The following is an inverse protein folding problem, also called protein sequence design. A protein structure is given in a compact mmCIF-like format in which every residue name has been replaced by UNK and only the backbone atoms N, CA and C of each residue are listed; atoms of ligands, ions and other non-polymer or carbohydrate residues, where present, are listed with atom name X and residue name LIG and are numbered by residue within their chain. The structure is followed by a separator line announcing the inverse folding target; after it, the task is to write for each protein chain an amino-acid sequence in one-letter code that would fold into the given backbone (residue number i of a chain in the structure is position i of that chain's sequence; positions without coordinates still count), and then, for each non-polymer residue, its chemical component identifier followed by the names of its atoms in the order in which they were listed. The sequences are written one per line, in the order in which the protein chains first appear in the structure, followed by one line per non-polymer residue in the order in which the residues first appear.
data_IF_134945984284
#
_entry.id   IF_134945984284
#
_cell.length_a   1.000
_cell.length_b   1.000
_cell.length_c   1.000
_cell.angle_alpha   90.00
_cell.angle_beta   90.00
_cell.angle_gamma   90.00
#
_symmetry.space_group_name_H-M   'P 1'
#
loop_
_entity.id
_entity.type
_entity.pdbx_description
1 polymer ?
#
# COMPACT_ATOMS: atom_id res chain seq x y z
N UNK A 1 -67.91 44.64 -9.99
CA UNK A 1 -66.91 44.92 -8.58
C UNK A 1 -66.20 44.01 -7.88
N UNK A 2 -65.03 43.87 -7.99
CA UNK A 2 -63.98 42.81 -6.94
C UNK A 2 -62.65 43.67 -6.56
N UNK A 3 -62.80 43.79 -5.27
CA UNK A 3 -61.39 43.41 -4.61
C UNK A 3 -60.31 43.57 -4.97
N UNK A 4 -59.28 45.00 -4.22
CA UNK A 4 -57.87 45.04 -4.10
C UNK A 4 -57.97 45.74 -2.73
N UNK A 5 -57.12 45.16 -2.58
CA UNK A 5 -55.79 45.75 -1.34
C UNK A 5 -55.48 45.31 -0.19
N UNK A 6 -55.25 44.26 0.37
CA UNK A 6 -55.29 44.17 2.24
C UNK A 6 -53.55 43.65 2.13
N UNK A 7 -52.29 44.38 2.17
CA UNK A 7 -51.09 44.16 2.38
C UNK A 7 -51.05 45.16 3.81
N UNK A 8 -51.13 44.20 4.53
CA UNK A 8 -50.69 44.81 6.08
C UNK A 8 -49.31 43.48 6.60
N UNK A 9 -48.26 43.94 6.54
CA UNK A 9 -47.27 43.64 7.31
C UNK A 9 -47.25 42.85 8.84
N UNK A 10 -46.99 41.40 9.00
CA UNK A 10 -46.75 41.00 10.31
C UNK A 10 -44.83 40.88 10.23
N UNK A 11 -44.56 42.09 11.37
CA UNK A 11 -43.06 41.55 11.88
C UNK A 11 -42.81 40.49 12.33
N UNK A 12 -42.14 39.94 11.50
CA UNK A 12 -41.51 38.41 12.59
C UNK A 12 -40.50 38.91 13.07
N UNK A 13 -39.73 38.80 14.55
CA UNK A 13 -38.58 38.67 15.09
C UNK A 13 -37.41 37.65 14.74
N UNK A 14 -36.41 38.56 14.99
CA UNK A 14 -35.11 38.05 13.80
C UNK A 14 -35.19 36.59 14.61
N UNK A 15 -35.29 35.32 13.61
CA UNK A 15 -35.00 33.70 13.72
C UNK A 15 -33.29 34.67 14.11
N UNK A 16 -33.21 33.78 15.13
CA UNK A 16 -31.26 33.54 15.98
C UNK A 16 -30.75 32.42 14.92
N UNK A 17 -30.03 32.67 13.98
CA UNK A 17 -29.09 31.39 13.25
C UNK A 17 -28.25 31.12 14.29
N UNK A 18 -28.45 30.61 15.43
CA UNK A 18 -27.35 29.82 15.91
C UNK A 18 -26.84 29.29 14.81
N UNK A 19 -25.83 29.35 14.47
CA UNK A 19 -24.35 28.21 13.53
C UNK A 19 -24.39 27.32 14.03
N UNK A 20 -24.87 26.68 13.88
CA UNK A 20 -24.76 24.67 13.75
C UNK A 20 -22.89 24.49 13.97
N UNK A 21 -22.33 24.77 15.30
CA UNK A 21 -21.29 24.52 14.90
C UNK A 21 -21.05 23.13 14.09
N UNK A 22 -20.44 23.17 13.12
CA UNK A 22 -20.09 21.53 12.41
C UNK A 22 -19.93 20.97 13.05
N UNK A 23 -20.43 19.28 13.32
CA UNK A 23 -19.94 18.55 14.21
C UNK A 23 -18.66 18.77 14.10
N UNK A 24 -17.62 18.29 15.20
CA UNK A 24 -16.28 18.25 14.70
C UNK A 24 -16.15 16.71 14.80
N UNK A 25 -15.30 16.36 13.39
CA UNK A 25 -15.07 14.77 13.02
C UNK A 25 -14.98 14.47 14.15
N UNK A 26 -15.55 13.57 14.65
CA UNK A 26 -14.67 12.25 15.46
C UNK A 26 -13.60 11.84 14.24
N UNK A 27 -12.26 12.13 14.38
CA UNK A 27 -11.59 11.37 13.47
C UNK A 27 -11.02 10.27 13.80
N UNK A 28 -11.43 9.06 13.46
CA UNK A 28 -10.95 7.39 13.61
C UNK A 28 -9.53 7.48 14.27
N UNK A 29 -8.83 6.91 15.51
CA UNK A 29 -7.80 6.90 15.62
C UNK A 29 -6.69 6.23 14.55
N UNK A 30 -7.36 5.52 13.70
CA UNK A 30 -6.80 4.55 12.74
C UNK A 30 -6.13 5.86 11.59
N UNK A 31 -7.05 6.84 11.72
CA UNK A 31 -6.46 7.94 10.56
C UNK A 31 -5.95 8.81 11.10
N UNK A 32 -5.39 8.71 12.23
CA UNK A 32 -4.65 9.87 13.26
C UNK A 32 -2.97 8.83 12.66
N UNK A 33 -3.16 7.77 13.37
CA UNK A 33 -1.97 6.57 13.03
C UNK A 33 -1.50 6.70 11.90
N UNK A 34 -2.10 6.67 10.38
CA UNK A 34 -2.00 6.97 9.22
C UNK A 34 -1.02 8.75 9.00
N UNK A 35 -1.58 8.63 9.71
CA UNK A 35 -0.45 10.72 9.28
C UNK A 35 0.44 10.36 9.89
N UNK A 36 0.66 9.89 11.21
CA UNK A 36 2.00 9.78 11.83
C UNK A 36 2.62 9.08 10.91
N UNK A 37 2.32 7.66 10.12
CA UNK A 37 3.14 7.19 9.78
C UNK A 37 3.86 7.84 8.46
N UNK A 38 2.83 8.41 7.68
CA UNK A 38 3.09 9.38 6.54
C UNK A 38 4.37 10.41 7.23
N UNK A 39 4.56 11.36 8.49
CA UNK A 39 5.26 12.25 8.79
C UNK A 39 6.52 11.33 9.44
N UNK A 40 6.56 10.07 10.08
CA UNK A 40 7.27 9.83 10.73
C UNK A 40 8.75 8.93 9.70
N UNK A 41 7.69 8.16 8.61
CA UNK A 41 8.40 6.95 8.09
C UNK A 41 7.94 6.97 6.66
N UNK A 42 7.25 8.23 5.86
CA UNK A 42 6.77 8.40 4.55
C UNK A 42 6.31 7.38 4.10
N UNK A 43 5.47 6.58 5.28
CA UNK A 43 4.60 5.38 4.54
C UNK A 43 3.04 6.27 4.12
N UNK A 44 2.51 5.81 2.70
CA UNK A 44 1.23 6.71 2.08
C UNK A 44 0.21 5.58 2.26
N UNK A 45 -0.23 5.21 3.27
CA UNK A 45 -1.20 3.85 2.96
C UNK A 45 -2.43 4.62 2.07
N UNK A 46 -2.83 3.80 1.10
CA UNK A 46 -3.98 4.13 0.33
C UNK A 46 -5.22 4.71 0.95
N UNK A 47 -5.93 5.70 0.71
CA UNK A 47 -7.33 6.11 1.00
C UNK A 47 -7.94 5.12 1.02
N UNK A 48 -8.65 4.03 -0.22
CA UNK A 48 -9.42 3.26 0.13
C UNK A 48 -9.53 2.25 1.43
N UNK A 49 -8.01 1.95 1.35
CA UNK A 49 -7.66 1.08 2.37
C UNK A 49 -8.26 1.46 3.78
N UNK A 50 -7.23 2.73 4.03
CA UNK A 50 -7.98 3.55 5.19
C UNK A 50 -9.57 3.63 5.53
N UNK A 51 -10.57 3.79 4.43
CA UNK A 51 -12.03 3.62 4.57
C UNK A 51 -12.40 2.50 4.92
N UNK A 52 -11.82 1.46 4.09
CA UNK A 52 -12.03 0.07 4.42
C UNK A 52 -12.16 -0.46 6.00
N UNK A 53 -10.76 -0.15 5.81
CA UNK A 53 -10.54 -0.62 7.50
C UNK A 53 -11.14 -0.29 8.54
N UNK A 54 -11.66 1.56 8.25
CA UNK A 54 -12.32 2.29 9.77
C UNK A 54 -13.87 2.03 9.51
N UNK A 55 -14.24 1.58 8.04
CA UNK A 55 -15.84 1.24 7.86
C UNK A 55 -16.33 -0.03 8.52
N UNK A 56 -15.41 -1.04 8.71
CA UNK A 56 -15.53 -2.44 9.56
C UNK A 56 -15.42 -1.80 10.84
N UNK A 57 -14.83 -0.78 11.38
CA UNK A 57 -14.59 -0.90 12.68
C UNK A 57 -13.85 -1.74 13.32
N UNK A 58 -12.68 -2.62 13.01
CA UNK A 58 -12.04 -3.56 13.61
C UNK A 58 -11.34 -3.21 15.04
N UNK A 59 -10.85 -3.87 15.89
CA UNK A 59 -10.69 -3.77 16.93
C UNK A 59 -8.73 -3.25 16.71
N UNK A 60 -8.69 -2.72 17.46
CA UNK A 60 -7.00 -2.14 17.37
C UNK A 60 -6.16 -2.99 17.47
N UNK A 61 -6.88 -4.26 18.03
CA UNK A 61 -5.41 -5.51 18.25
C UNK A 61 -6.00 -6.71 17.26
N UNK A 62 -6.86 -6.03 16.64
CA UNK A 62 -6.87 -7.22 15.07
C UNK A 62 -5.63 -7.36 14.36
N UNK A 63 -5.20 -8.33 13.88
CA UNK A 63 -4.32 -8.56 13.00
C UNK A 63 -4.07 -7.60 11.82
N UNK A 64 -4.85 -7.30 11.49
CA UNK A 64 -4.75 -6.13 10.27
C UNK A 64 -4.52 -4.87 10.40
N UNK A 65 -4.91 -4.29 11.99
CA UNK A 65 -4.65 -3.07 12.63
C UNK A 65 -2.83 -3.52 13.05
N UNK A 66 -2.30 -4.23 13.23
CA UNK A 66 -1.28 -4.37 14.28
C UNK A 66 -0.39 -3.77 13.45
N UNK A 67 0.45 -4.48 12.09
CA UNK A 67 1.22 -4.01 11.50
C UNK A 67 1.30 -2.32 11.32
N UNK A 68 0.21 -1.45 11.53
CA UNK A 68 0.42 -0.18 11.07
C UNK A 68 0.73 0.63 12.76
N UNK A 69 0.30 -0.30 13.88
CA UNK A 69 0.42 0.41 14.98
C UNK A 69 2.05 -0.04 15.57
N UNK A 70 2.85 -1.23 14.47
CA UNK A 70 3.95 -1.68 15.36
C UNK A 70 4.86 -1.62 13.74
N UNK A 71 4.60 -0.12 12.69
CA UNK A 71 5.47 -0.51 11.50
C UNK A 71 6.94 -0.24 11.97
N UNK A 72 7.78 -1.16 10.58
CA UNK A 72 8.73 -0.82 10.87
C UNK A 72 9.19 -1.33 9.69
N UNK A 73 10.69 -0.71 8.97
CA UNK A 73 10.77 -1.13 7.33
C UNK A 73 10.79 -2.38 6.97
N UNK A 74 11.06 -3.42 8.08
CA UNK A 74 11.26 -4.44 7.83
C UNK A 74 9.86 -5.42 7.65
N UNK A 75 9.01 -4.36 7.57
CA UNK A 75 7.53 -5.00 6.69
C UNK A 75 7.29 -4.71 5.32
N UNK A 76 8.10 -3.93 4.65
CA UNK A 76 8.37 -3.43 3.51
C UNK A 76 8.62 -4.31 1.85
N UNK A 77 7.96 -4.84 1.00
CA UNK A 77 8.90 -5.50 0.10
C UNK A 77 8.84 -5.16 -0.86
N UNK A 78 9.94 -5.18 -1.90
CA UNK A 78 10.00 -4.61 -3.29
C UNK A 78 10.18 -5.99 -4.25
N UNK A 79 9.10 -5.81 -5.45
CA UNK A 79 8.76 -6.80 -6.25
C UNK A 79 9.87 -6.42 -7.33
N UNK A 80 10.50 -7.10 -8.13
CA UNK A 80 10.83 -6.13 -9.17
C UNK A 80 10.11 -6.45 -10.36
N UNK A 81 10.03 -6.02 -11.43
CA UNK A 81 9.46 -6.51 -12.97
C UNK A 81 10.62 -6.76 -14.00
N UNK A 82 10.46 -7.17 -15.09
CA UNK A 82 11.32 -7.82 -15.51
C UNK A 82 11.90 -6.58 -16.66
N UNK A 83 11.56 -5.30 -16.91
CA UNK A 83 12.54 -4.16 -17.19
C UNK A 83 13.63 -3.79 -16.31
N UNK A 84 13.35 -3.56 -15.11
CA UNK A 84 13.96 -3.08 -14.11
C UNK A 84 15.50 -4.31 -14.17
N UNK A 85 14.90 -5.48 -14.48
CA UNK A 85 15.96 -6.29 -14.16
C UNK A 85 16.99 -7.00 -15.44
N UNK A 86 16.48 -5.79 -16.63
CA UNK A 86 16.95 -6.51 -18.29
C UNK A 86 18.00 -5.01 -17.55
N UNK A 87 17.16 -3.86 -16.67
CA UNK A 87 18.28 -2.26 -17.14
C UNK A 87 19.60 -2.78 -16.17
N UNK A 88 18.90 -3.23 -14.85
CA UNK A 88 20.67 -3.49 -13.87
C UNK A 88 21.22 -4.63 -14.35
N UNK A 89 20.74 -5.40 -15.02
CA UNK A 89 21.99 -6.41 -15.98
C UNK A 89 22.07 -6.11 -16.96
N UNK A 90 21.97 -5.02 -17.68
CA UNK A 90 22.25 -4.33 -18.49
C UNK A 90 23.76 -3.44 -18.64
N UNK A 91 23.35 -2.97 -17.24
CA UNK A 91 24.85 -1.78 -16.33
C UNK A 91 25.64 -2.58 -15.80
N UNK A 92 25.03 -3.62 -15.10
CA UNK A 92 26.24 -4.33 -14.44
C UNK A 92 26.93 -4.99 -15.60
N UNK A 93 26.75 -5.46 -16.79
CA UNK A 93 27.35 -6.04 -18.33
C UNK A 93 28.17 -5.15 -18.50
N UNK A 94 27.97 -3.47 -18.61
CA UNK A 94 28.73 -2.46 -18.84
C UNK A 94 29.75 -2.21 -18.11
N UNK A 95 29.57 -2.48 -17.10
CA UNK A 95 30.85 -1.72 -15.77
C UNK A 95 31.81 -3.19 -15.85
N UNK A 96 31.27 -4.59 -15.55
CA UNK A 96 32.07 -5.22 -15.59
C UNK A 96 32.45 -6.71 -16.99
N UNK A 97 31.90 -6.46 -18.29
CA UNK A 97 31.96 -6.79 -19.22
C UNK A 97 30.83 -7.96 -19.34
N UNK A 98 30.39 -8.27 -20.65
CA UNK A 98 29.47 -8.73 -21.23
C UNK A 98 29.29 -10.42 -20.70
N UNK A 99 30.52 -11.35 -20.46
CA UNK A 99 30.13 -12.60 -19.72
C UNK A 99 30.71 -12.58 -18.30
N UNK A 100 30.52 -11.31 -17.55
CA UNK A 100 30.43 -11.22 -15.93
C UNK A 100 29.51 -12.26 -15.29
N UNK A 101 29.86 -13.12 -13.99
CA UNK A 101 29.04 -13.46 -13.55
C UNK A 101 27.90 -12.57 -12.86
N UNK A 102 26.81 -13.44 -13.00
CA UNK A 102 25.68 -12.83 -12.50
C UNK A 102 25.58 -12.87 -11.05
N UNK A 103 25.73 -14.28 -10.20
CA UNK A 103 25.53 -14.37 -9.26
C UNK A 103 25.71 -13.31 -7.77
N UNK A 104 26.79 -12.42 -7.89
CA UNK A 104 26.68 -11.47 -7.06
C UNK A 104 25.58 -10.54 -7.27
N UNK A 105 25.47 -10.41 -8.48
CA UNK A 105 24.08 -9.17 -8.63
C UNK A 105 22.65 -10.07 -8.30
N UNK A 106 22.55 -10.93 -8.35
CA UNK A 106 21.29 -11.96 -8.02
C UNK A 106 21.35 -11.63 -6.49
N UNK A 107 22.71 -12.65 -5.48
CA UNK A 107 22.45 -11.92 -4.31
C UNK A 107 22.18 -10.52 -4.09
N UNK A 108 22.97 -9.69 -4.69
CA UNK A 108 22.60 -8.19 -4.17
C UNK A 108 21.46 -7.38 -4.40
N UNK A 109 20.06 -8.03 -5.27
CA UNK A 109 19.12 -8.12 -5.56
C UNK A 109 18.22 -8.45 -4.85
N UNK A 110 18.65 -9.97 -3.70
CA UNK A 110 17.94 -10.65 -3.30
C UNK A 110 17.76 -10.09 -2.02
N UNK A 111 19.43 -9.62 -1.48
CA UNK A 111 19.46 -8.82 0.13
C UNK A 111 18.40 -7.63 -0.25
N UNK A 112 18.42 -6.83 -1.66
CA UNK A 112 17.69 -5.53 -1.82
C UNK A 112 16.02 -5.17 -1.62
N UNK A 113 15.55 -6.58 -1.47
CA UNK A 113 14.05 -6.93 -1.81
C UNK A 113 13.69 -6.18 -0.44
N UNK A 114 14.05 -6.00 0.56
CA UNK A 114 14.03 -5.55 2.11
C UNK A 114 14.31 -4.50 2.82
N UNK A 115 15.10 -3.92 2.11
CA UNK A 115 15.81 -2.51 2.20
C UNK A 115 15.53 -1.34 1.69
N UNK A 116 14.36 -1.32 1.04
CA UNK A 116 13.67 -0.07 0.61
C UNK A 116 13.11 0.79 1.50
N UNK A 117 13.99 1.75 1.73
CA UNK A 117 13.00 3.09 2.63
C UNK A 117 12.32 4.08 2.03
N UNK A 118 10.88 3.77 2.36
CA UNK A 118 10.35 5.11 1.28
C UNK A 118 10.19 6.37 1.73
N UNK A 119 10.98 6.66 2.79
CA UNK A 119 11.35 8.00 3.11
C UNK A 119 11.78 9.27 2.53
N UNK A 120 13.42 7.98 1.87
CA UNK A 120 14.38 8.71 1.46
C UNK A 120 14.72 8.05 -0.17
N UNK A 121 13.25 7.51 -0.64
CA UNK A 121 12.94 6.57 -1.76
C UNK A 121 13.63 6.15 -2.62
N UNK A 122 14.93 5.10 -1.71
CA UNK A 122 16.35 4.06 -2.28
C UNK A 122 16.41 3.17 -1.45
N UNK A 123 16.76 2.43 -1.77
CA UNK A 123 17.95 0.91 -1.21
C UNK A 123 18.67 1.44 -0.08
N UNK A 124 19.01 1.10 1.07
CA UNK A 124 19.90 1.31 2.10
C UNK A 124 19.95 0.35 2.98
N UNK A 125 21.36 0.10 3.75
CA UNK A 125 21.75 -0.90 4.43
C UNK A 125 22.77 -0.73 5.67
N UNK A 126 23.23 -0.83 6.42
CA UNK A 126 23.99 -0.37 6.87
C UNK A 126 25.66 -1.18 6.98
N UNK A 127 25.06 -2.57 6.39
CA UNK A 127 26.19 -3.89 5.98
C UNK A 127 26.42 -3.82 4.72
N UNK A 128 25.73 -3.63 3.54
CA UNK A 128 25.09 -3.67 1.88
C UNK A 128 25.16 -2.39 1.29
N UNK A 129 26.38 -2.23 0.20
CA UNK A 129 26.21 -1.16 -0.35
C UNK A 129 25.26 -1.30 -1.88
N UNK A 130 24.44 -0.76 -1.73
CA UNK A 130 22.99 -0.57 -2.63
C UNK A 130 23.47 0.69 -3.66
N UNK A 131 24.75 1.36 -4.17
CA UNK A 131 24.88 3.01 -4.62
C UNK A 131 24.08 2.01 -6.28
N UNK A 132 24.88 1.16 -6.63
CA UNK A 132 24.83 0.82 -8.48
C UNK A 132 23.56 0.13 -8.22
N UNK A 133 22.17 -0.18 -7.33
CA UNK A 133 21.05 -0.81 -7.50
C UNK A 133 20.18 0.80 -7.09
N UNK A 134 20.93 1.91 -6.30
CA UNK A 134 19.89 2.98 -6.61
C UNK A 134 20.25 4.25 -7.82
N UNK A 135 21.94 3.97 -8.53
CA UNK A 135 21.67 4.66 -9.73
C UNK A 135 20.47 4.15 -10.54
N UNK A 136 20.75 2.66 -10.51
CA UNK A 136 19.81 2.28 -11.46
C UNK A 136 17.94 2.28 -11.47
N UNK A 137 17.90 2.44 -9.80
CA UNK A 137 16.41 2.70 -9.49
C UNK A 137 15.83 3.90 -10.40
N UNK A 138 16.95 4.91 -10.18
CA UNK A 138 16.57 6.52 -10.12
C UNK A 138 16.88 6.84 -11.61
N UNK A 139 17.47 6.08 -12.74
CA UNK A 139 17.44 5.79 -14.08
C UNK A 139 16.07 5.45 -14.51
N UNK A 140 15.37 3.91 -14.05
CA UNK A 140 14.28 3.45 -14.07
C UNK A 140 12.84 4.59 -14.12
N UNK A 141 13.38 5.12 -12.43
CA UNK A 141 11.94 6.51 -12.31
C UNK A 141 12.20 6.80 -12.76
N UNK A 142 13.04 7.73 -13.35
CA UNK A 142 13.30 8.96 -14.85
C UNK A 142 12.34 8.22 -15.84
N UNK A 143 12.64 6.95 -16.07
CA UNK A 143 11.36 6.36 -17.70
C UNK A 143 9.87 6.45 -17.53
N UNK A 144 9.74 6.63 -15.95
CA UNK A 144 8.33 6.45 -16.34
C UNK A 144 7.73 5.75 -15.13
N UNK A 145 8.63 4.50 -15.09
CA UNK A 145 7.88 3.17 -14.78
C UNK A 145 8.40 3.52 -13.00
N UNK A 146 8.15 2.56 -12.36
CA UNK A 146 8.13 2.21 -10.77
C UNK A 146 8.07 0.91 -10.42
N UNK A 147 8.47 0.46 -9.34
CA UNK A 147 8.30 -0.45 -8.56
C UNK A 147 7.49 -0.90 -7.54
N UNK A 148 6.97 -2.05 -7.84
CA UNK A 148 6.18 -2.02 -6.81
C UNK A 148 6.24 -2.59 -5.43
N UNK A 149 6.44 -1.81 -4.65
CA UNK A 149 6.65 -1.77 -3.21
C UNK A 149 5.44 -1.90 -2.27
N UNK A 150 5.35 -3.21 -1.50
CA UNK A 150 4.48 -3.94 -0.73
C UNK A 150 4.18 -3.50 1.03
N UNK A 151 3.54 -3.76 1.63
CA UNK A 151 3.56 -3.82 3.10
C UNK A 151 3.21 -5.46 3.08
N UNK A 152 4.23 -6.41 3.89
CA UNK A 152 3.43 -7.51 4.44
C UNK A 152 1.97 -7.29 5.40
N UNK A 153 1.19 -7.88 4.88
CA UNK A 153 -0.61 -7.88 4.97
C UNK A 153 -0.53 -9.31 4.91
N UNK A 154 -1.09 -9.95 6.65
CA UNK A 154 -1.51 -11.01 6.88
C UNK A 154 -0.93 -12.37 6.03
N UNK A 155 0.02 -12.31 5.31
CA UNK A 155 0.43 -13.12 4.35
C UNK A 155 0.40 -12.85 3.19
N UNK A 156 -0.41 -12.05 2.62
CA UNK A 156 0.03 -11.40 1.28
C UNK A 156 0.52 -10.18 1.64
N UNK A 157 0.19 -9.47 0.56
CA UNK A 157 0.55 -7.78 0.14
C UNK A 157 -0.33 -6.71 -0.28
N UNK A 158 0.10 -5.82 0.79
CA UNK A 158 -0.82 -4.53 0.34
C UNK A 158 0.03 -3.68 -0.72
N UNK A 159 -0.36 -2.93 -1.39
CA UNK A 159 0.43 -2.26 -2.46
C UNK A 159 0.23 -0.86 -2.42
N UNK A 160 1.46 -0.28 -2.12
CA UNK A 160 1.43 1.25 -2.20
C UNK A 160 1.92 2.04 -3.18
N UNK A 161 2.47 1.11 -4.11
CA UNK A 161 2.99 2.31 -5.60
C UNK A 161 3.15 1.92 -6.48
N UNK A 162 1.96 1.71 -7.34
CA UNK A 162 1.57 1.58 -8.50
C UNK A 162 0.08 2.19 -8.61
N UNK A 163 -0.09 1.79 -10.20
CA UNK A 163 -1.50 2.02 -10.30
C UNK A 163 -2.68 0.75 -9.62
N UNK A 164 -1.93 -0.35 -8.92
CA UNK A 164 -2.83 -1.03 -8.50
C UNK A 164 -2.31 -1.01 -6.30
N UNK A 165 -2.39 0.25 -6.17
CA UNK A 165 -2.01 1.15 -4.66
C UNK A 165 -3.60 0.85 -4.33
N UNK A 166 -3.70 -0.14 -3.38
CA UNK A 166 -4.75 0.11 -2.35
C UNK A 166 -5.35 -1.89 -2.83
N UNK A 167 -4.76 -2.35 -3.55
CA UNK A 167 -5.05 -3.99 -3.46
C UNK A 167 -4.36 -4.57 -3.07
N UNK A 168 -4.27 -5.72 -2.70
CA UNK A 168 -3.94 -6.77 -1.87
C UNK A 168 -3.63 -7.94 -3.19
N UNK A 169 -2.08 -8.50 -2.84
CA UNK A 169 -1.62 -9.47 -3.58
C UNK A 169 -0.97 -10.33 -3.01
N UNK A 170 -1.39 -12.05 -3.69
CA UNK A 170 -1.62 -13.04 -2.71
C UNK A 170 0.44 -13.67 -3.13
N UNK A 171 0.51 -13.84 -1.83
CA UNK A 171 2.10 -14.13 -1.85
C UNK A 171 1.98 -15.69 -1.91
N UNK A 172 1.58 -16.15 -2.00
CA UNK A 172 1.35 -18.22 -2.35
C UNK A 172 0.24 -18.41 -2.55
N UNK A 173 -0.07 -19.78 -3.23
CA UNK A 173 0.28 -20.40 -4.49
C UNK A 173 -0.33 -21.61 -5.20
N UNK A 174 -0.43 -21.08 -6.68
CA UNK A 174 -0.51 -22.17 -7.64
C UNK A 174 0.86 -22.41 -7.39
N UNK A 175 1.07 -23.74 -7.37
CA UNK A 175 2.43 -24.28 -7.84
C UNK A 175 2.95 -24.04 -9.33
N UNK A 176 3.87 -23.43 -9.67
CA UNK A 176 4.53 -23.03 -10.52
C UNK A 176 5.28 -21.72 -10.93
N UNK A 177 4.42 -20.50 -10.31
CA UNK A 177 4.46 -19.30 -11.39
C UNK A 177 4.91 -18.32 -10.34
N UNK A 178 5.52 -18.33 -9.05
CA UNK A 178 5.95 -17.33 -8.27
C UNK A 178 6.93 -16.75 -8.51
N UNK A 179 7.97 -16.96 -9.54
CA UNK A 179 9.62 -16.39 -10.03
C UNK A 179 9.27 -16.59 -11.36
N UNK A 180 10.29 -15.17 -11.84
CA UNK A 180 10.62 -14.64 -13.34
C UNK A 180 11.65 -14.79 -13.57
N UNK A 181 12.13 -15.50 -14.72
CA UNK A 181 13.52 -15.64 -15.31
C UNK A 181 13.79 -14.49 -15.93
N UNK A 182 14.34 -13.23 -15.96
CA UNK A 182 15.03 -12.63 -17.31
C UNK A 182 16.37 -12.26 -16.68
N UNK A 183 17.27 -12.61 -18.27
CA UNK A 183 18.70 -12.42 -18.29
C UNK A 183 19.46 -13.35 -17.91
N UNK A 184 18.74 -13.98 -16.92
CA UNK A 184 19.43 -15.36 -16.09
C UNK A 184 19.14 -14.62 -14.69
N UNK A 185 18.93 -13.49 -14.41
CA UNK A 185 18.48 -13.32 -12.89
C UNK A 185 16.79 -13.66 -12.72
N UNK A 186 16.85 -14.31 -11.22
CA UNK A 186 15.73 -14.88 -10.99
C UNK A 186 14.90 -14.23 -9.81
N UNK A 187 13.51 -14.06 -10.08
CA UNK A 187 12.92 -12.45 -8.91
C UNK A 187 11.60 -13.15 -9.06
N UNK A 188 11.14 -12.50 -7.21
CA UNK A 188 9.73 -13.05 -7.18
C UNK A 188 8.52 -11.98 -8.19
N UNK A 189 7.26 -12.74 -8.43
CA UNK A 189 6.52 -11.90 -9.26
C UNK A 189 5.55 -11.74 -8.10
N UNK A 190 4.37 -11.08 -8.09
CA UNK A 190 3.33 -10.81 -6.99
C UNK A 190 1.89 -10.89 -8.16
N UNK A 191 0.89 -12.11 -7.64
CA UNK A 191 0.11 -12.30 -8.95
C UNK A 191 -1.15 -12.15 -8.10
N UNK A 192 -2.65 -12.52 -8.78
CA UNK A 192 -3.71 -12.72 -8.47
C UNK A 192 -4.22 -11.54 -7.45
N UNK A 193 -4.67 -10.71 -7.76
CA UNK A 193 -4.64 -9.17 -7.33
C UNK A 193 -6.27 -9.26 -6.68
N UNK A 194 -6.56 -8.87 -5.53
CA UNK A 194 -8.23 -8.57 -4.85
C UNK A 194 -8.48 -7.03 -4.18
N UNK A 195 -9.76 -6.28 -4.12
CA UNK A 195 -9.73 -5.40 -3.54
C UNK A 195 -8.99 -5.83 -1.37
N UNK A 196 -8.84 -5.07 -0.64
CA UNK A 196 -8.77 -5.50 0.59
C UNK A 196 -10.34 -5.65 0.96
N UNK A 197 -11.42 -4.99 0.60
CA UNK A 197 -12.24 -4.56 1.20
C UNK A 197 -13.16 -6.22 0.67
N UNK A 198 -13.05 -6.92 -0.79
CA UNK A 198 -13.46 -7.62 -0.99
C UNK A 198 -13.05 -8.97 -0.08
N UNK A 199 -11.78 -9.09 0.19
CA UNK A 199 -11.06 -9.71 1.12
C UNK A 199 -11.72 -10.29 2.66
N UNK A 200 -11.74 -8.50 3.46
CA UNK A 200 -12.30 -8.58 4.93
C UNK A 200 -14.05 -9.29 4.40
N UNK A 201 -14.68 -8.86 2.91
CA UNK A 201 -16.17 -9.26 3.34
C UNK A 201 -16.57 -10.41 3.35
N UNK A 202 -15.04 -11.42 2.17
CA UNK A 202 -15.67 -12.82 2.34
C UNK A 202 -15.32 -13.46 3.92
N UNK A 203 -14.01 -12.99 4.51
CA UNK A 203 -14.13 -13.21 5.58
C UNK A 203 -14.72 -13.25 7.05
N UNK A 204 -15.58 -12.12 7.23
CA UNK A 204 -16.78 -11.89 7.90
C UNK A 204 -17.73 -12.85 7.49
N UNK A 205 -18.22 -13.33 5.86
CA UNK A 205 -19.37 -13.67 5.34
C UNK A 205 -18.96 -15.02 5.96
N UNK A 206 -17.51 -15.80 5.90
CA UNK A 206 -17.21 -17.05 6.77
C UNK A 206 -17.54 -16.97 7.77
N UNK A 207 -16.97 -16.21 8.71
CA UNK A 207 -17.31 -16.03 10.00
C UNK A 207 -19.07 -16.31 10.87
N UNK A 208 -19.73 -15.73 9.97
CA UNK A 208 -21.11 -16.57 10.67
C UNK A 208 -21.84 -17.00 9.91
N UNK A 209 -20.89 -17.57 8.61
CA UNK A 209 -21.18 -18.89 8.64
C UNK A 209 -21.15 -20.48 9.21
N UNK A 210 -19.59 -20.11 10.12
CA UNK A 210 -19.39 -21.01 10.92
C UNK A 210 -19.73 -21.04 12.10
N UNK A 211 -20.40 -19.45 13.07
CA UNK A 211 -21.53 -19.29 13.85
C UNK A 211 -22.62 -20.29 13.75
N UNK A 212 -23.09 -19.99 12.56
CA UNK A 212 -24.48 -20.42 12.42
C UNK A 212 -24.57 -22.17 12.18
N UNK A 213 -23.32 -22.80 11.78
CA UNK A 213 -23.26 -24.49 12.02
C UNK A 213 -22.33 -24.70 13.41
N UNK A 214 -22.54 -24.71 14.43
CA UNK A 214 -22.16 -25.53 15.52
C UNK A 214 -21.92 -26.54 15.00
N UNK A 215 -20.50 -27.33 14.85
CA UNK A 215 -20.09 -29.09 15.03
C UNK A 215 -21.10 -29.53 15.93
N UNK A 216 -21.99 -30.34 15.77
CA UNK A 216 -22.42 -31.19 17.02
C UNK A 216 -21.76 -32.71 17.30
#
# INVERSE_FOLDING_TARGET
MGIFDFFKRKNNPPVNHRKAKAPVAVIHPFTEQCLYLQEEFGLIIPQSSIDCLIRFNFPKDHYYYSLFWHFSNDFLEVFYNGKFIQLVVDRYQETYGKNTDLKKLQELLDDARFEFGLKNDCFYSDTIDFDFLNQCYAEYKASGEELMITLDFDYENLILTTELKGYVGQNYPSFNALYKTTAGIRYKILEDFELLEDIIQKLLDQSEKDKTFPLK
#
